data_IF_734906989524
#
_entry.id   IF_734906989524
#
_cell.length_a   1.000
_cell.length_b   1.000
_cell.length_c   1.000
_cell.angle_alpha   90.00
_cell.angle_beta   90.00
_cell.angle_gamma   90.00
#
_symmetry.space_group_name_H-M   'P 1'
#
loop_
_entity.id
_entity.type
_entity.pdbx_description
1 polymer ?
#
# COMPACT_ATOMS: atom_id res chain seq x y z
N UNK A 1 -21.80 -36.60 29.71
CA UNK A 1 -21.64 -35.23 30.20
C UNK A 1 -20.25 -34.84 29.32
N UNK A 2 -20.45 -34.51 28.33
CA UNK A 2 -19.50 -33.99 27.24
C UNK A 2 -18.60 -32.28 28.00
N UNK A 3 -17.10 -32.76 27.80
CA UNK A 3 -16.56 -31.61 28.89
C UNK A 3 -15.95 -31.37 27.15
N UNK A 4 -16.76 -29.76 26.94
CA UNK A 4 -16.56 -28.72 26.05
C UNK A 4 -14.75 -28.83 26.50
N UNK A 5 -13.51 -28.30 25.79
CA UNK A 5 -12.65 -27.75 25.94
C UNK A 5 -12.70 -26.60 25.12
N UNK A 6 -12.46 -25.57 25.60
CA UNK A 6 -12.65 -24.45 25.02
C UNK A 6 -11.31 -24.01 24.87
N UNK A 7 -11.19 -24.21 23.45
CA UNK A 7 -10.14 -23.41 22.90
C UNK A 7 -9.66 -22.15 23.27
N UNK A 8 -8.74 -21.92 23.46
CA UNK A 8 -8.32 -20.27 24.29
C UNK A 8 -7.75 -19.92 22.65
N UNK A 9 -8.46 -19.17 22.08
CA UNK A 9 -8.23 -18.26 20.98
C UNK A 9 -6.77 -17.51 21.85
N UNK A 10 -5.63 -17.80 21.01
CA UNK A 10 -4.80 -17.19 21.28
C UNK A 10 -4.48 -15.97 20.16
N UNK A 11 -5.50 -14.60 20.86
CA UNK A 11 -5.09 -13.12 20.28
C UNK A 11 -4.22 -12.65 20.88
N UNK A 12 -2.85 -13.60 20.20
CA UNK A 12 -1.93 -12.61 19.96
C UNK A 12 -1.61 -10.95 19.88
N UNK A 13 -1.30 -10.09 21.40
CA UNK A 13 -0.87 -9.05 21.14
C UNK A 13 0.14 -8.46 20.13
N UNK A 14 -0.36 -8.55 18.78
CA UNK A 14 0.40 -8.25 17.60
C UNK A 14 -0.09 -6.62 18.00
N UNK A 15 -0.12 -5.60 19.06
CA UNK A 15 0.17 -4.60 18.72
C UNK A 15 1.02 -3.60 17.72
N UNK A 16 0.69 -3.16 16.88
CA UNK A 16 1.44 -2.45 16.21
C UNK A 16 1.93 -1.12 16.45
N UNK A 17 3.54 -1.73 16.42
CA UNK A 17 4.13 -0.67 16.78
C UNK A 17 3.85 1.14 16.22
N UNK A 18 2.50 1.03 16.67
CA UNK A 18 1.61 2.42 15.70
C UNK A 18 1.91 3.70 16.80
N UNK A 19 3.01 4.30 16.00
CA UNK A 19 3.33 5.62 16.09
C UNK A 19 2.66 6.62 14.95
N UNK A 20 1.58 6.74 15.42
CA UNK A 20 0.74 7.37 14.71
C UNK A 20 0.97 8.76 14.02
N UNK A 21 1.83 9.54 15.06
CA UNK A 21 2.41 11.15 14.18
C UNK A 21 3.52 10.26 13.28
N UNK A 22 4.34 9.04 13.34
CA UNK A 22 5.18 8.70 12.63
C UNK A 22 4.56 8.19 10.99
N UNK A 23 3.84 8.05 11.55
CA UNK A 23 2.96 7.05 10.16
C UNK A 23 2.08 8.47 9.16
N UNK A 24 1.43 9.17 10.04
CA UNK A 24 0.72 10.49 9.16
C UNK A 24 2.38 11.33 8.94
N UNK A 25 2.81 11.54 9.29
CA UNK A 25 4.58 12.04 8.76
C UNK A 25 4.93 11.54 7.15
N UNK A 26 5.19 10.09 7.58
CA UNK A 26 5.31 9.32 6.40
C UNK A 26 4.60 9.27 5.22
N UNK A 27 3.12 9.58 5.26
CA UNK A 27 2.25 9.97 4.65
C UNK A 27 2.27 11.29 3.68
N UNK A 28 2.46 12.34 4.68
CA UNK A 28 2.70 13.69 4.08
C UNK A 28 3.94 13.98 3.34
N UNK A 29 5.08 12.98 3.94
CA UNK A 29 6.42 13.02 2.95
C UNK A 29 6.30 12.56 1.60
N UNK A 30 5.48 11.14 1.25
CA UNK A 30 5.23 10.67 0.19
C UNK A 30 4.46 10.94 -0.79
N UNK A 31 3.31 11.93 0.39
CA UNK A 31 2.35 12.65 -0.52
C UNK A 31 3.36 14.16 -1.32
N UNK A 32 3.95 14.81 -0.68
CA UNK A 32 4.58 15.54 -0.92
C UNK A 32 5.98 14.99 -2.25
N UNK A 33 6.40 14.22 -1.66
CA UNK A 33 7.47 13.38 -3.11
C UNK A 33 6.33 13.01 -4.69
N UNK A 34 5.13 12.88 -3.90
CA UNK A 34 4.28 12.20 -5.22
C UNK A 34 3.83 13.59 -6.48
N UNK A 35 3.89 14.83 -5.16
CA UNK A 35 3.59 15.69 -6.03
C UNK A 35 4.79 16.49 -6.75
N UNK A 36 5.98 16.41 -6.15
CA UNK A 36 7.28 17.09 -6.34
C UNK A 36 7.75 15.97 -7.79
N UNK A 37 7.59 14.70 -7.70
CA UNK A 37 8.25 13.49 -8.90
C UNK A 37 7.36 14.78 -10.31
N UNK A 38 8.24 14.63 -10.44
CA UNK A 38 8.00 14.98 -12.62
C UNK A 38 7.11 14.25 -13.12
N UNK A 39 5.71 13.53 -12.03
CA UNK A 39 4.50 12.80 -12.72
C UNK A 39 4.08 13.52 -13.95
N UNK A 40 3.91 12.99 -15.07
CA UNK A 40 3.08 14.09 -15.93
C UNK A 40 2.38 14.73 -15.54
N UNK A 41 1.70 16.11 -16.07
CA UNK A 41 0.65 16.70 -15.05
C UNK A 41 -0.55 15.78 -15.88
N UNK A 42 -1.74 15.13 -15.47
CA UNK A 42 -2.81 14.57 -16.09
C UNK A 42 -3.10 15.30 -17.71
N UNK A 43 -2.85 15.97 -18.51
CA UNK A 43 -2.75 16.61 -19.67
C UNK A 43 -4.44 16.55 -19.80
N UNK A 44 -4.74 17.79 -19.97
CA UNK A 44 -6.69 17.59 -19.98
C UNK A 44 -6.77 17.20 -21.95
N UNK A 45 -6.86 16.12 -22.05
CA UNK A 45 -7.22 15.64 -22.71
C UNK A 45 -8.32 15.46 -23.94
N UNK A 46 -9.59 16.53 -22.94
CA UNK A 46 -11.05 16.87 -23.21
C UNK A 46 -11.18 16.79 -24.95
N UNK A 47 -10.38 17.69 -25.03
CA UNK A 47 -10.25 18.63 -26.93
C UNK A 47 -9.28 17.71 -27.75
N UNK A 48 -8.49 16.61 -27.40
CA UNK A 48 -7.61 15.82 -28.26
C UNK A 48 -8.63 15.12 -29.43
N UNK A 49 -8.45 15.61 -30.78
CA UNK A 49 -9.25 15.05 -32.04
C UNK A 49 -9.57 13.96 -32.54
N UNK A 50 -7.98 13.43 -31.66
CA UNK A 50 -7.95 11.61 -32.01
C UNK A 50 -8.30 11.03 -30.54
N UNK A 51 -9.34 10.33 -30.69
CA UNK A 51 -9.87 9.50 -29.95
C UNK A 51 -8.99 8.05 -29.22
N UNK A 52 -8.06 7.62 -30.10
CA UNK A 52 -7.67 6.61 -30.09
C UNK A 52 -6.09 7.33 -29.08
N UNK A 53 -5.88 8.32 -30.18
CA UNK A 53 -4.62 8.46 -28.96
C UNK A 53 -4.83 8.92 -27.74
N UNK A 54 -6.08 9.91 -27.69
CA UNK A 54 -6.49 10.22 -25.91
C UNK A 54 -6.64 8.70 -25.14
N UNK A 55 -6.98 7.58 -25.67
CA UNK A 55 -7.00 6.41 -25.16
C UNK A 55 -5.85 5.77 -24.35
N UNK A 56 -4.75 5.74 -25.78
CA UNK A 56 -3.57 5.23 -25.50
C UNK A 56 -2.88 6.30 -24.61
N UNK A 57 -2.62 7.03 -24.34
CA UNK A 57 -2.19 8.38 -23.09
C UNK A 57 -2.93 7.92 -21.93
N UNK A 58 -4.23 8.06 -21.85
CA UNK A 58 -5.15 7.26 -20.60
C UNK A 58 -4.51 6.45 -20.52
N UNK A 59 -4.23 5.06 -20.81
CA UNK A 59 -3.81 3.78 -20.47
C UNK A 59 -2.35 3.99 -20.36
N UNK A 60 -1.66 4.67 -20.78
CA UNK A 60 0.13 5.02 -20.35
C UNK A 60 -0.18 5.70 -19.58
N UNK A 61 -0.34 7.00 -18.42
CA UNK A 61 -0.99 7.34 -17.12
C UNK A 61 -1.04 6.56 -16.40
N UNK A 62 -2.00 5.38 -16.81
CA UNK A 62 -2.62 4.65 -15.69
C UNK A 62 -0.97 3.34 -15.41
N UNK A 63 -0.78 3.65 -16.26
CA UNK A 63 0.56 2.19 -16.30
C UNK A 63 1.33 2.76 -15.55
N UNK A 64 1.58 4.19 -15.48
CA UNK A 64 2.68 4.85 -14.96
C UNK A 64 2.34 5.38 -13.04
N UNK A 65 1.05 5.95 -12.77
CA UNK A 65 0.58 5.20 -11.85
C UNK A 65 0.15 4.44 -11.22
N UNK A 66 -0.08 2.93 -11.63
CA UNK A 66 0.09 1.65 -11.07
C UNK A 66 1.60 1.18 -10.77
N UNK A 67 2.49 1.46 -11.56
CA UNK A 67 3.46 1.01 -11.28
C UNK A 67 4.53 1.97 -10.10
N UNK A 68 3.89 3.12 -10.14
CA UNK A 68 4.46 3.97 -9.28
C UNK A 68 3.99 3.66 -7.34
N UNK A 69 2.72 3.95 -7.47
CA UNK A 69 2.00 3.09 -6.54
C UNK A 69 2.14 2.48 -5.58
N UNK A 70 2.96 0.95 -6.72
CA UNK A 70 3.32 -0.29 -6.48
C UNK A 70 4.67 -0.03 -5.33
N UNK A 71 5.42 0.96 -6.25
CA UNK A 71 6.78 0.81 -5.82
C UNK A 71 6.81 1.51 -4.44
N UNK A 72 6.12 2.32 -3.72
CA UNK A 72 5.57 3.05 -2.66
C UNK A 72 5.53 2.36 -2.09
N UNK A 73 4.04 1.27 -2.16
CA UNK A 73 3.78 0.22 -1.44
C UNK A 73 4.80 -0.67 -0.70
N UNK A 74 5.45 -0.90 -1.79
CA UNK A 74 7.08 -1.62 -1.07
C UNK A 74 7.45 -1.40 -0.28
N UNK A 75 8.08 0.17 -0.27
CA UNK A 75 8.25 0.86 0.44
C UNK A 75 8.17 0.98 2.17
N UNK A 76 7.09 1.09 1.83
CA UNK A 76 6.07 1.49 2.98
C UNK A 76 6.02 -0.26 3.97
N UNK A 77 5.89 -1.15 2.85
CA UNK A 77 6.00 -2.18 3.61
C UNK A 77 7.39 -2.78 4.21
N UNK A 78 8.28 -2.51 3.32
CA UNK A 78 10.11 -2.72 3.85
C UNK A 78 10.33 -2.23 5.45
N UNK A 79 9.79 -0.61 5.37
CA UNK A 79 9.69 0.42 6.43
C UNK A 79 9.11 -0.40 7.37
N UNK A 80 7.74 -0.74 7.49
CA UNK A 80 7.25 -1.13 8.58
C UNK A 80 7.73 -2.62 9.08
N UNK A 81 8.22 -3.51 8.16
CA UNK A 81 9.02 -4.95 8.49
C UNK A 81 10.29 -4.18 9.20
N UNK A 82 11.04 -3.56 8.58
CA UNK A 82 12.24 -2.72 9.87
C UNK A 82 11.68 -2.51 10.93
N UNK A 83 10.71 -1.45 11.15
CA UNK A 83 10.48 -1.47 12.41
C UNK A 83 9.86 -2.44 13.09
N UNK A 84 9.97 -3.80 12.93
CA UNK A 84 9.39 -5.05 13.52
C UNK A 84 8.35 -5.24 13.42
N UNK A 85 7.30 -4.67 12.82
CA UNK A 85 6.14 -4.85 12.39
C UNK A 85 5.71 -6.55 12.02
N UNK A 86 4.97 -7.12 12.57
CA UNK A 86 4.85 -8.67 11.98
C UNK A 86 3.83 -8.52 10.69
N UNK A 87 3.99 -9.56 10.02
CA UNK A 87 3.06 -9.63 8.37
C UNK A 87 1.26 -9.92 8.88
N UNK A 88 1.41 -10.18 9.92
CA UNK A 88 -0.30 -10.06 10.15
C UNK A 88 -0.71 -8.72 10.43
N UNK A 89 0.05 -7.78 11.36
CA UNK A 89 -0.22 -6.42 11.63
C UNK A 89 -0.16 -5.50 10.55
N UNK A 90 1.15 -5.48 9.40
CA UNK A 90 0.67 -5.38 8.15
C UNK A 90 -0.62 -5.54 6.81
N UNK A 91 -0.86 -6.71 7.28
CA UNK A 91 -2.14 -7.22 6.63
C UNK A 91 -3.46 -6.18 7.19
N UNK A 92 -3.13 -6.14 8.05
CA UNK A 92 -4.46 -5.15 8.67
C UNK A 92 -4.67 -4.19 8.30
N UNK A 93 -3.25 -3.70 8.48
CA UNK A 93 -3.14 -2.31 7.92
C UNK A 93 -3.64 -2.11 6.31
N UNK A 94 -3.37 -2.72 5.49
CA UNK A 94 -3.65 -3.09 4.09
C UNK A 94 -5.01 -3.51 3.68
N UNK A 95 -5.73 -4.25 5.04
CA UNK A 95 -7.18 -5.01 4.80
C UNK A 95 -7.34 -5.97 3.58
N UNK A 96 -5.81 -7.10 4.06
CA UNK A 96 -5.64 -8.04 3.40
C UNK A 96 -4.97 -9.17 4.58
N UNK A 97 -4.69 -10.63 4.02
CA UNK A 97 -4.36 -11.57 5.07
C UNK A 97 -2.59 -10.85 5.33
N UNK A 98 -2.11 -11.10 6.17
CA UNK A 98 -0.73 -11.32 6.43
C UNK A 98 -0.17 -11.91 5.96
N UNK A 99 -0.14 -13.22 5.51
CA UNK A 99 0.31 -14.52 4.77
C UNK A 99 -0.02 -13.58 2.91
N UNK A 100 -1.23 -13.05 2.68
CA UNK A 100 -0.92 -12.28 1.40
C UNK A 100 0.29 -11.71 0.98
N UNK A 101 -0.23 -10.64 2.37
CA UNK A 101 1.58 -9.65 2.59
C UNK A 101 3.13 -10.32 2.70
N UNK A 102 2.93 -11.22 2.83
CA UNK A 102 4.29 -12.16 3.17
C UNK A 102 4.46 -12.49 1.80
N UNK A 103 3.90 -13.32 1.17
CA UNK A 103 4.05 -14.23 -0.18
C UNK A 103 3.80 -12.64 -1.10
N UNK A 104 3.50 -11.50 -1.17
CA UNK A 104 4.21 -10.73 -2.13
C UNK A 104 5.09 -9.51 -2.09
N UNK A 105 5.40 -9.46 -0.79
CA UNK A 105 6.52 -8.59 0.04
C UNK A 105 7.62 -9.21 0.17
N UNK A 106 7.91 -10.75 0.54
CA UNK A 106 8.80 -10.94 1.69
C UNK A 106 10.03 -11.48 0.82
N UNK A 107 10.61 -10.69 -0.06
CA UNK A 107 11.89 -10.72 -0.93
C UNK A 107 13.03 -10.87 -0.65
#
# INVERSE_FOLDING_TARGET
MMQVTTDHDHDDNDQLVYDREYYEQLGEELDKEMMDSDYPEPIDLADDPNPAARLKRLVYQRQVFERENKRRTVEIVEELRRRGNSWSAIGKLMNISGEAVRKQYSR
#
